data_IF_370651049093
#
_entry.id   IF_370651049093
#
_cell.length_a   1.000
_cell.length_b   1.000
_cell.length_c   1.000
_cell.angle_alpha   90.00
_cell.angle_beta   90.00
_cell.angle_gamma   90.00
#
_symmetry.space_group_name_H-M   'P 1'
#
loop_
_entity.id
_entity.type
_entity.pdbx_description
1 polymer ?
#
# COMPACT_ATOMS: atom_id res chain seq x y z
N UNK A 1 20.26 -11.95 2.74
CA UNK A 1 19.03 -10.95 3.15
C UNK A 1 18.94 -10.80 4.82
N UNK A 2 19.08 -9.75 5.14
CA UNK A 2 19.06 -9.28 6.64
C UNK A 2 16.83 -9.15 6.52
N UNK A 3 16.34 -9.62 8.02
CA UNK A 3 15.30 -9.41 8.21
C UNK A 3 14.72 -7.87 7.84
N UNK A 4 15.06 -6.77 7.99
CA UNK A 4 15.25 -6.01 7.87
C UNK A 4 15.39 -5.26 6.68
N UNK A 5 16.55 -5.60 5.77
CA UNK A 5 16.18 -5.65 4.02
C UNK A 5 14.78 -5.85 3.49
N UNK A 6 14.71 -6.87 4.22
CA UNK A 6 13.21 -7.98 3.31
C UNK A 6 11.86 -6.86 4.04
N UNK A 7 11.73 -6.38 5.02
CA UNK A 7 10.83 -5.38 5.22
C UNK A 7 10.84 -4.02 4.53
N UNK A 8 12.18 -3.83 4.52
CA UNK A 8 12.61 -2.38 3.44
C UNK A 8 11.88 -2.84 1.94
N UNK A 9 12.14 -3.75 1.35
CA UNK A 9 11.87 -4.16 -0.01
C UNK A 9 9.97 -4.62 -0.19
N UNK A 10 9.62 -4.96 0.79
CA UNK A 10 8.43 -5.14 0.84
C UNK A 10 7.05 -3.86 1.08
N UNK A 11 8.11 -3.17 2.02
CA UNK A 11 7.79 -1.40 2.04
C UNK A 11 7.80 -0.35 0.69
N UNK A 12 8.64 -0.62 0.16
CA UNK A 12 8.77 -0.28 -1.41
C UNK A 12 8.03 -0.55 -2.00
N UNK A 13 7.48 -1.40 -2.16
CA UNK A 13 6.39 -2.27 -3.08
C UNK A 13 5.19 -2.04 -2.63
N UNK A 14 5.22 -1.39 -1.46
CA UNK A 14 3.92 -1.58 -0.73
C UNK A 14 3.18 -0.13 -1.26
N UNK A 15 4.16 0.96 -1.42
CA UNK A 15 4.51 2.58 -0.75
C UNK A 15 4.02 2.72 -2.91
N UNK A 16 5.19 1.77 -3.70
CA UNK A 16 4.45 2.35 -5.04
C UNK A 16 3.25 1.70 -5.68
N UNK A 17 2.85 0.21 -4.49
CA UNK A 17 1.02 0.14 -5.07
C UNK A 17 0.29 1.04 -4.35
N UNK A 18 0.40 1.44 -3.40
CA UNK A 18 -0.70 2.83 -2.91
C UNK A 18 -0.33 4.17 -4.06
N UNK A 19 0.79 4.75 -4.25
CA UNK A 19 0.81 5.34 -5.48
C UNK A 19 -0.02 5.02 -6.80
N UNK A 20 -0.54 3.90 -7.23
CA UNK A 20 -0.40 3.21 -8.15
C UNK A 20 -2.09 3.21 -7.43
N UNK A 21 -2.56 2.99 -6.62
CA UNK A 21 -3.80 3.21 -6.10
C UNK A 21 -4.77 4.35 -6.51
N UNK A 22 -3.63 5.12 -5.41
CA UNK A 22 -4.19 6.74 -5.54
C UNK A 22 -4.33 7.43 -6.83
N UNK A 23 -3.37 7.21 -7.86
CA UNK A 23 -3.51 7.32 -9.41
C UNK A 23 -4.59 6.74 -10.04
N UNK A 24 -4.85 5.67 -10.07
CA UNK A 24 -6.58 5.09 -11.03
C UNK A 24 -7.54 5.54 -9.93
N UNK A 25 -7.49 5.72 -8.83
CA UNK A 25 -8.96 6.03 -7.95
C UNK A 25 -8.88 7.62 -8.89
N UNK A 26 -7.85 8.96 -8.35
CA UNK A 26 -8.08 10.11 -9.45
C UNK A 26 -8.33 9.82 -10.70
N UNK A 27 -7.98 8.58 -11.69
CA UNK A 27 -8.39 8.68 -13.30
C UNK A 27 -10.31 8.46 -12.77
N UNK A 28 -10.11 7.03 -12.50
CA UNK A 28 -11.66 6.65 -12.37
C UNK A 28 -12.69 7.72 -11.74
N UNK A 29 -12.25 8.34 -10.81
CA UNK A 29 -13.46 9.79 -10.29
C UNK A 29 -13.54 11.07 -11.01
N UNK A 30 -12.16 10.79 -12.02
CA UNK A 30 -11.92 12.14 -13.24
C UNK A 30 -13.00 12.13 -13.89
N UNK A 31 -12.94 10.60 -14.58
CA UNK A 31 -14.00 10.44 -15.47
C UNK A 31 -15.38 10.04 -14.97
N UNK A 32 -15.57 9.84 -13.96
CA UNK A 32 -16.90 9.37 -13.32
C UNK A 32 -17.15 8.20 -13.76
N UNK A 33 -16.35 7.11 -13.64
CA UNK A 33 -16.39 5.72 -14.13
C UNK A 33 -16.57 4.83 -12.56
N UNK A 34 -17.43 4.73 -12.45
CA UNK A 34 -17.79 3.84 -10.99
C UNK A 34 -17.80 1.96 -11.44
N UNK A 35 -16.94 1.66 -12.15
CA UNK A 35 -17.23 0.20 -12.77
C UNK A 35 -16.25 -0.78 -11.60
N UNK A 36 -16.99 -2.07 -12.00
CA UNK A 36 -15.69 -3.04 -10.72
C UNK A 36 -14.39 -2.86 -10.25
N UNK A 37 -13.67 -2.35 -11.29
CA UNK A 37 -12.25 -2.23 -11.05
C UNK A 37 -12.23 -1.29 -9.77
N UNK A 38 -13.08 0.08 -9.82
CA UNK A 38 -12.84 1.29 -9.17
C UNK A 38 -13.10 0.47 -7.48
N UNK A 39 -14.61 -0.16 -7.32
CA UNK A 39 -14.39 -0.69 -6.15
C UNK A 39 -13.51 -1.75 -5.46
N UNK A 40 -13.08 -2.38 -6.72
CA UNK A 40 -11.94 -3.52 -6.17
C UNK A 40 -10.77 -2.44 -6.19
N UNK A 41 -9.86 -1.68 -6.64
CA UNK A 41 -9.14 -0.29 -6.23
C UNK A 41 -9.34 0.02 -5.03
N UNK A 42 -10.79 0.52 -4.45
CA UNK A 42 -11.21 1.08 -3.32
C UNK A 42 -10.91 0.06 -2.16
N UNK A 43 -11.53 -1.06 -2.26
CA UNK A 43 -11.15 -2.09 -1.42
C UNK A 43 -9.68 -2.25 -1.02
N UNK A 44 -8.76 -2.34 -1.98
CA UNK A 44 -7.18 -2.92 -1.63
C UNK A 44 -6.86 -1.82 -0.96
N UNK A 45 -7.10 -0.28 -1.11
CA UNK A 45 -6.07 0.96 -0.09
C UNK A 45 -6.63 0.56 1.14
N UNK A 46 -7.24 0.35 1.93
CA UNK A 46 -7.36 -0.62 3.17
C UNK A 46 -6.11 -1.54 3.32
N UNK A 47 -6.03 -2.65 2.60
CA UNK A 47 -4.85 -3.78 2.87
C UNK A 47 -3.76 -3.18 2.45
N UNK A 48 -3.96 -2.00 1.53
CA UNK A 48 -2.30 -1.74 1.12
C UNK A 48 -1.77 -0.66 2.40
N UNK A 49 -2.25 0.00 3.25
CA UNK A 49 -2.52 0.82 4.09
C UNK A 49 -2.00 0.14 5.27
N UNK A 50 -3.12 -1.31 5.67
CA UNK A 50 -3.18 -1.98 6.65
C UNK A 50 -1.53 -2.70 6.47
N UNK A 51 -0.81 -3.32 5.37
CA UNK A 51 0.30 -3.69 5.73
C UNK A 51 1.26 -3.04 5.47
N UNK A 52 1.57 -1.34 5.43
CA UNK A 52 2.37 -0.86 5.24
C UNK A 52 2.47 -0.51 7.18
N UNK A 53 1.13 -0.09 7.33
CA UNK A 53 1.14 -0.12 8.83
C UNK A 53 1.85 -1.24 9.73
N UNK A 54 1.28 -2.29 9.51
CA UNK A 54 1.98 -3.77 9.82
C UNK A 54 3.66 -3.68 9.89
N UNK A 55 3.87 -3.50 8.44
CA UNK A 55 5.65 -3.54 8.25
C UNK A 55 6.69 -2.17 9.37
N UNK A 56 5.71 -0.74 9.03
CA UNK A 56 6.51 0.23 9.76
C UNK A 56 6.57 -0.29 11.36
N UNK A 57 5.14 -0.77 12.02
CA UNK A 57 5.23 -1.09 13.30
C UNK A 57 6.04 -2.46 13.78
N UNK A 58 6.60 -3.30 12.56
CA UNK A 58 7.91 -4.58 13.23
C UNK A 58 8.67 -3.93 13.03
N UNK A 59 9.40 -2.89 11.79
CA UNK A 59 10.45 -2.16 11.96
C UNK A 59 10.76 -1.16 12.92
N UNK A 60 9.82 -0.74 13.55
CA UNK A 60 9.89 0.03 14.86
C UNK A 60 10.35 -0.66 15.47
N UNK A 61 9.83 -1.81 16.34
CA UNK A 61 9.85 -2.17 16.97
C UNK A 61 11.53 -3.26 16.88
N UNK A 62 11.72 -3.93 15.88
CA UNK A 62 12.90 -4.10 15.53
C UNK A 62 14.37 -3.41 16.17
N UNK A 63 14.00 -2.02 15.69
CA UNK A 63 14.99 -1.05 16.08
C UNK A 63 15.47 -0.45 17.55
N UNK A 64 13.98 -1.01 18.06
CA UNK A 64 13.82 -0.20 19.48
C UNK A 64 14.33 -1.54 20.61
N UNK A 65 14.77 -2.49 20.33
CA UNK A 65 15.41 -4.07 20.95
C UNK A 65 16.90 -4.23 20.65
#
# INVERSE_FOLDING_TARGET
>A
MSVVELHKSYLTILVWGLICEIIVLIYYLSNNRYTFEFYLTLGLLPITLGGIMAIVRAIKKEVSD
#
